data_IF_282217233594
#
_entry.id   IF_282217233594
#
_cell.length_a   1.000
_cell.length_b   1.000
_cell.length_c   1.000
_cell.angle_alpha   90.00
_cell.angle_beta   90.00
_cell.angle_gamma   90.00
#
_symmetry.space_group_name_H-M   'P 1'
#
loop_
_entity.id
_entity.type
_entity.pdbx_description
1 polymer ?
#
# COMPACT_ATOMS: atom_id res chain seq x y z
N UNK A 1 8.14 -26.84 4.05
CA UNK A 1 6.82 -26.35 4.17
C UNK A 1 6.70 -24.80 4.45
N UNK A 2 5.80 -24.47 4.18
CA UNK A 2 5.17 -22.83 4.50
C UNK A 2 4.33 -22.81 5.49
N UNK A 3 4.79 -21.92 6.44
CA UNK A 3 3.20 -21.33 7.57
C UNK A 3 3.34 -20.36 8.51
N UNK A 4 2.47 -19.81 8.84
CA UNK A 4 2.75 -19.09 9.43
C UNK A 4 3.57 -19.07 10.99
N UNK A 5 4.50 -18.02 10.78
CA UNK A 5 5.83 -17.75 11.86
C UNK A 5 4.93 -18.21 13.75
N UNK A 6 5.78 -18.83 14.26
CA UNK A 6 5.61 -18.56 15.27
C UNK A 6 7.01 -17.83 16.62
N UNK A 7 6.50 -18.23 17.71
CA UNK A 7 7.60 -17.36 18.46
C UNK A 7 8.97 -17.89 18.51
N UNK A 8 9.06 -19.41 18.09
CA UNK A 8 10.38 -19.84 17.90
C UNK A 8 10.97 -19.52 16.74
N UNK A 9 10.29 -19.11 15.87
CA UNK A 9 10.60 -19.46 14.03
C UNK A 9 11.67 -17.62 14.18
N UNK A 10 10.48 -16.85 15.26
CA UNK A 10 11.29 -15.19 14.68
C UNK A 10 12.77 -15.00 15.90
N UNK A 11 12.67 -15.64 16.34
CA UNK A 11 14.52 -15.78 16.99
C UNK A 11 15.57 -15.82 16.04
N UNK A 12 15.14 -16.37 14.73
CA UNK A 12 16.06 -16.53 13.65
C UNK A 12 16.01 -14.83 12.88
N UNK A 13 14.63 -14.15 12.90
CA UNK A 13 14.94 -12.39 12.48
C UNK A 13 15.74 -11.61 12.97
N UNK A 14 16.25 -12.08 14.51
CA UNK A 14 17.58 -11.57 15.04
C UNK A 14 18.91 -11.57 14.35
N UNK A 15 18.89 -12.70 13.70
CA UNK A 15 19.91 -13.33 13.39
C UNK A 15 20.25 -12.37 11.92
N UNK A 16 21.82 -12.38 11.50
CA UNK A 16 21.94 -11.58 10.50
C UNK A 16 21.19 -12.69 8.99
N UNK A 17 20.49 -12.33 8.37
CA UNK A 17 19.75 -13.33 7.15
C UNK A 17 21.67 -12.94 6.33
N UNK A 18 21.04 -14.05 5.30
CA UNK A 18 22.11 -14.21 4.31
C UNK A 18 21.35 -12.88 3.03
N UNK A 19 20.71 -13.00 2.99
CA UNK A 19 19.68 -12.35 1.78
C UNK A 19 18.76 -11.73 2.79
N UNK A 20 18.35 -10.67 2.45
CA UNK A 20 17.32 -9.26 2.89
C UNK A 20 17.04 -8.60 1.82
N UNK A 21 16.11 -8.26 2.05
CA UNK A 21 14.98 -7.64 0.56
C UNK A 21 14.15 -6.30 1.86
N UNK A 22 14.09 -5.28 1.43
CA UNK A 22 13.03 -4.73 1.73
C UNK A 22 12.20 -3.87 1.20
N UNK A 23 11.00 -4.07 1.39
CA UNK A 23 10.09 -3.18 0.01
C UNK A 23 9.37 -2.02 0.93
N UNK A 24 10.46 -0.84 0.42
CA UNK A 24 9.83 0.34 1.31
C UNK A 24 8.70 0.78 1.50
N UNK A 25 8.16 1.52 2.30
CA UNK A 25 6.77 1.64 2.43
C UNK A 25 7.30 3.29 3.42
N UNK A 26 5.47 3.75 3.03
CA UNK A 26 6.05 5.26 3.92
C UNK A 26 6.09 4.97 5.12
N UNK A 27 5.32 3.56 5.51
CA UNK A 27 4.76 3.33 7.18
C UNK A 27 6.54 2.79 7.71
N UNK A 28 7.00 2.21 6.96
CA UNK A 28 8.72 1.84 6.97
C UNK A 28 9.85 3.15 7.35
N UNK A 29 9.79 4.04 6.31
CA UNK A 29 10.10 5.13 6.24
C UNK A 29 10.74 5.75 7.92
N UNK A 30 8.66 5.77 7.90
CA UNK A 30 8.84 6.76 8.93
C UNK A 30 8.83 6.31 10.45
N UNK A 31 8.65 4.84 10.73
CA UNK A 31 8.68 4.41 11.89
C UNK A 31 10.21 3.64 12.42
N UNK A 32 11.13 3.39 11.42
CA UNK A 32 12.20 2.06 11.27
C UNK A 32 11.12 0.42 11.41
N UNK A 33 11.71 -0.29 10.48
CA UNK A 33 11.00 -1.53 9.84
C UNK A 33 12.19 -2.50 10.91
N UNK A 34 11.43 -2.45 12.16
CA UNK A 34 12.41 -4.33 12.77
C UNK A 34 11.31 -5.67 12.69
N UNK A 35 12.37 -6.44 11.32
CA UNK A 35 11.27 -7.47 11.00
C UNK A 35 10.79 -8.56 12.50
N UNK A 36 12.05 -8.58 13.70
CA UNK A 36 11.36 -9.48 14.89
C UNK A 36 10.46 -8.56 15.74
N UNK A 37 10.55 -7.38 15.52
CA UNK A 37 9.89 -6.52 16.64
C UNK A 37 8.17 -6.39 16.01
N UNK A 38 8.44 -6.69 15.40
CA UNK A 38 6.98 -6.64 13.84
C UNK A 38 6.37 -7.37 14.05
N UNK A 39 6.94 -8.97 13.89
CA UNK A 39 5.84 -10.00 13.80
C UNK A 39 5.48 -10.53 15.26
N UNK A 40 6.52 -9.70 16.22
CA UNK A 40 6.14 -10.45 17.39
C UNK A 40 5.11 -9.49 18.39
N UNK A 41 5.01 -8.13 17.75
CA UNK A 41 4.07 -7.60 17.87
C UNK A 41 2.97 -8.01 17.84
N UNK A 42 2.41 -8.48 16.40
CA UNK A 42 1.56 -9.44 14.96
C UNK A 42 1.02 -10.56 16.48
N UNK A 43 1.67 -11.18 16.51
CA UNK A 43 1.75 -12.32 17.44
C UNK A 43 0.68 -11.83 18.92
N UNK A 44 1.28 -10.93 19.66
CA UNK A 44 0.70 -10.53 21.15
C UNK A 44 -0.78 -9.70 21.22
N UNK A 45 -0.78 -8.85 19.48
CA UNK A 45 -1.85 -7.88 19.16
C UNK A 45 -3.11 -7.95 19.37
N UNK A 46 -4.21 -7.61 19.98
CA UNK A 46 -5.54 -7.25 19.76
C UNK A 46 -5.86 -6.61 19.21
N UNK A 47 -6.19 -7.38 17.34
CA UNK A 47 -6.47 -6.37 16.81
C UNK A 47 -5.83 -5.25 16.13
N UNK A 48 -5.02 -5.01 15.15
CA UNK A 48 -4.29 -3.64 14.73
C UNK A 48 -2.90 -3.56 13.68
N UNK A 49 -2.17 -4.95 13.68
CA UNK A 49 -1.02 -4.86 13.12
C UNK A 49 -1.64 -5.86 12.40
N UNK A 50 -2.31 -5.90 11.03
CA UNK A 50 -2.62 -6.96 10.58
C UNK A 50 -1.17 -7.03 9.62
N UNK A 51 -0.08 -7.50 9.96
CA UNK A 51 1.00 -8.15 9.39
C UNK A 51 1.41 -9.71 9.76
N UNK A 52 1.31 -10.17 8.54
CA UNK A 52 1.23 -11.64 8.05
C UNK A 52 3.08 -11.63 7.66
N UNK A 53 3.00 -13.07 8.54
CA UNK A 53 4.43 -13.43 8.64
C UNK A 53 4.46 -15.03 8.51
N UNK A 54 5.25 -14.98 7.23
CA UNK A 54 5.22 -16.49 7.06
C UNK A 54 6.64 -16.99 6.76
N UNK A 55 7.05 -18.22 7.46
CA UNK A 55 8.01 -18.71 7.04
C UNK A 55 8.13 -20.40 6.12
N UNK A 56 9.32 -20.02 5.50
CA UNK A 56 9.21 -21.48 4.75
C UNK A 56 10.59 -22.23 5.50
N UNK A 57 10.26 -23.78 5.54
CA UNK A 57 11.47 -24.30 6.12
C UNK A 57 11.70 -25.33 5.11
N UNK A 58 12.51 -25.42 4.09
CA UNK A 58 12.82 -26.52 3.17
C UNK A 58 14.22 -27.08 3.18
N UNK A 59 14.33 -28.42 3.44
CA UNK A 59 15.80 -29.15 3.47
C UNK A 59 16.92 -27.94 3.93
N UNK A 60 17.01 -27.77 5.62
CA UNK A 60 17.51 -26.61 6.12
C UNK A 60 17.92 -25.17 5.99
N UNK A 61 17.01 -24.82 4.85
CA UNK A 61 17.04 -23.32 4.48
C UNK A 61 15.89 -23.26 5.15
N UNK A 62 15.97 -21.62 5.62
CA UNK A 62 14.63 -20.97 5.97
C UNK A 62 14.51 -19.73 5.26
N UNK A 63 13.05 -19.46 5.11
CA UNK A 63 13.04 -18.27 3.56
C UNK A 63 12.00 -17.48 5.26
N UNK A 64 11.47 -16.03 5.28
CA UNK A 64 10.71 -15.36 6.12
C UNK A 64 10.32 -14.56 4.41
N UNK A 65 8.63 -14.09 4.77
CA UNK A 65 7.80 -12.91 4.24
C UNK A 65 7.04 -12.18 5.34
N UNK A 66 6.95 -11.18 5.03
CA UNK A 66 6.25 -10.08 5.70
C UNK A 66 5.53 -9.57 5.00
N UNK A 67 4.19 -9.35 5.33
CA UNK A 67 3.49 -8.56 4.30
C UNK A 67 1.98 -7.81 5.15
N UNK A 68 2.06 -6.84 5.04
CA UNK A 68 0.97 -5.57 5.68
C UNK A 68 -0.29 -5.41 5.21
N UNK A 69 -1.25 -5.61 5.82
CA UNK A 69 -3.08 -5.12 5.22
C UNK A 69 -3.10 -3.70 5.55
N UNK A 70 -3.46 -3.34 4.51
CA UNK A 70 -3.71 -1.71 4.46
C UNK A 70 -5.24 -1.44 5.89
N UNK A 71 -5.59 -0.77 6.62
CA UNK A 71 -6.32 -0.80 7.42
C UNK A 71 -7.52 -0.39 7.03
N UNK A 72 -8.05 0.35 5.46
CA UNK A 72 -9.35 0.56 5.24
C UNK A 72 -9.21 0.33 3.32
N UNK A 73 -8.61 -0.63 3.69
CA UNK A 73 -8.80 -1.22 1.85
C UNK A 73 -8.67 -2.90 1.79
N UNK A 74 -8.73 -3.29 1.15
CA UNK A 74 -8.53 -4.92 0.53
C UNK A 74 -7.61 -5.21 0.27
N UNK A 75 -5.87 -4.44 0.58
CA UNK A 75 -5.34 -3.99 0.47
C UNK A 75 -3.96 -5.13 1.06
N UNK A 76 -2.98 -5.53 0.49
CA UNK A 76 -1.69 -5.81 1.23
C UNK A 76 -0.34 -5.45 0.79
N UNK A 77 0.61 -4.66 1.20
CA UNK A 77 2.06 -4.35 0.71
C UNK A 77 3.07 -5.65 1.37
N UNK A 78 3.68 -6.24 0.50
CA UNK A 78 4.86 -7.08 0.65
C UNK A 78 6.04 -5.80 1.33
N UNK A 79 6.07 -6.37 2.58
CA UNK A 79 7.24 -5.01 3.59
C UNK A 79 8.88 -5.83 3.72
N UNK A 80 8.86 -7.38 3.30
CA UNK A 80 10.23 -8.12 3.63
C UNK A 80 10.14 -9.34 3.05
N UNK A 81 11.60 -9.51 2.89
CA UNK A 81 11.88 -10.66 2.32
C UNK A 81 13.04 -10.84 2.83
N UNK A 82 13.03 -12.14 3.56
CA UNK A 82 14.75 -12.49 4.29
C UNK A 82 15.25 -14.31 3.89
N UNK A 83 15.98 -14.91 3.75
CA UNK A 83 16.69 -16.12 3.54
C UNK A 83 17.67 -16.63 4.39
N UNK A 84 17.51 -17.25 4.98
CA UNK A 84 18.84 -17.80 5.92
C UNK A 84 19.46 -19.35 4.76
N UNK A 85 20.56 -19.57 4.99
CA UNK A 85 21.56 -21.14 3.97
C UNK A 85 21.14 -21.39 5.47
N UNK A 86 20.84 -23.03 5.03
CA UNK A 86 21.44 -24.02 5.45
C UNK A 86 23.10 -23.76 6.60
N UNK A 87 23.11 -24.50 7.48
CA UNK A 87 24.63 -24.47 8.23
C UNK A 87 26.05 -25.15 7.19
N UNK A 88 25.16 -26.13 6.19
CA UNK A 88 26.33 -26.53 5.37
C UNK A 88 26.18 -26.49 4.07
N UNK A 89 26.81 -25.63 3.75
CA UNK A 89 27.27 -25.60 1.90
C UNK A 89 26.59 -25.13 0.92
N UNK A 90 24.73 -25.20 1.03
CA UNK A 90 23.71 -24.74 0.29
C UNK A 90 23.63 -23.13 -0.04
N UNK A 91 23.91 -22.77 -1.89
CA UNK A 91 23.96 -21.61 -2.27
C UNK A 91 22.79 -21.00 -1.77
N UNK A 92 23.10 -19.30 -2.36
CA UNK A 92 22.46 -17.89 -1.65
C UNK A 92 21.11 -18.56 -2.19
N UNK A 93 19.92 -17.84 -0.69
CA UNK A 93 18.48 -18.59 -0.85
C UNK A 93 18.29 -18.20 -2.64
N UNK A 94 17.68 -19.33 -2.97
CA UNK A 94 17.35 -19.51 -4.68
C UNK A 94 15.88 -18.54 -4.43
N UNK A 95 16.00 -18.35 -6.07
CA UNK A 95 14.48 -17.55 -6.43
C UNK A 95 13.44 -18.74 -6.33
N UNK A 96 13.31 -20.20 -5.87
CA UNK A 96 12.63 -21.17 -5.51
C UNK A 96 11.78 -20.91 -4.38
N UNK A 97 12.89 -20.41 -3.42
CA UNK A 97 12.69 -20.03 -1.64
C UNK A 97 11.23 -18.54 -2.09
N UNK A 98 12.00 -17.63 -2.86
CA UNK A 98 11.60 -16.01 -3.18
C UNK A 98 9.94 -16.75 -3.99
N UNK A 99 9.75 -17.19 -4.51
CA UNK A 99 8.78 -18.02 -5.05
C UNK A 99 7.34 -18.78 -4.66
N UNK A 100 8.23 -19.67 -3.72
CA UNK A 100 7.26 -20.42 -3.10
C UNK A 100 6.70 -19.37 -1.79
N UNK A 101 7.44 -18.38 -1.18
CA UNK A 101 6.63 -17.85 -0.03
C UNK A 101 5.85 -16.98 -0.96
N UNK A 102 6.07 -16.31 -1.92
CA UNK A 102 5.12 -14.86 -2.19
C UNK A 102 4.17 -15.67 -3.00
N UNK A 103 4.32 -16.86 -3.44
CA UNK A 103 2.80 -17.53 -3.96
C UNK A 103 1.82 -18.08 -2.85
N UNK A 104 2.48 -18.72 -1.87
CA UNK A 104 1.95 -18.81 -0.78
C UNK A 104 0.95 -17.82 -0.11
N UNK A 105 1.91 -16.68 0.13
CA UNK A 105 1.36 -14.98 0.52
C UNK A 105 -0.42 -14.64 -0.16
N UNK A 106 0.22 -15.06 -1.68
CA UNK A 106 -1.07 -14.67 -2.69
C UNK A 106 -2.00 -15.69 -2.58
N UNK A 107 -2.13 -17.01 -2.29
CA UNK A 107 -2.90 -18.11 -2.02
C UNK A 107 -3.74 -17.53 -0.71
N UNK A 108 -3.42 -17.16 0.20
CA UNK A 108 -3.90 -17.08 2.07
C UNK A 108 -4.55 -15.39 1.54
N UNK A 109 -3.69 -14.60 0.92
CA UNK A 109 -4.39 -13.01 0.55
C UNK A 109 -5.46 -13.44 -0.23
N UNK A 110 -5.95 -13.96 -1.08
CA UNK A 110 -7.06 -14.36 -1.82
C UNK A 110 -8.06 -15.27 -1.05
N UNK A 111 -8.08 -15.98 -0.01
CA UNK A 111 -8.29 -16.92 1.15
C UNK A 111 -8.96 -15.41 2.02
N UNK A 112 -8.35 -14.66 2.27
CA UNK A 112 -8.94 -13.22 3.41
C UNK A 112 -9.47 -12.02 2.34
N UNK A 113 -9.93 -12.48 0.98
CA UNK A 113 -10.59 -11.23 0.67
C UNK A 113 -9.85 -10.22 -0.10
N UNK A 114 -8.54 -10.22 0.25
CA UNK A 114 -7.50 -9.34 -0.28
C UNK A 114 -7.86 -9.22 -1.90
N UNK A 115 -8.17 -7.95 -2.43
CA UNK A 115 -8.25 -7.66 -3.95
C UNK A 115 -7.01 -7.41 -4.74
N UNK A 116 -5.76 -6.70 -3.84
CA UNK A 116 -4.68 -6.36 -4.62
C UNK A 116 -3.54 -6.52 -3.57
N UNK A 117 -2.50 -6.83 -4.03
CA UNK A 117 -0.90 -7.23 -3.58
C UNK A 117 -0.28 -6.25 -4.14
N UNK A 118 0.52 -5.29 -3.14
CA UNK A 118 1.30 -4.40 -3.61
C UNK A 118 3.31 -5.04 -3.39
N UNK A 119 4.19 -4.55 -4.24
CA UNK A 119 5.27 -4.64 -3.81
C UNK A 119 6.09 -3.72 -4.12
N UNK A 120 7.33 -2.58 -3.77
CA UNK A 120 8.39 -1.97 -4.29
C UNK A 120 9.52 -2.43 -3.57
N UNK A 121 10.01 -2.48 -5.31
CA UNK A 121 11.66 -2.94 -5.15
C UNK A 121 12.38 -2.56 -5.98
N UNK A 122 13.59 -2.20 -5.11
CA UNK A 122 14.57 -1.60 -5.57
C UNK A 122 14.84 -2.48 -7.13
N UNK A 123 16.05 -1.86 -8.08
CA UNK A 123 16.43 -1.99 -9.08
C UNK A 123 17.09 -3.03 -9.08
N UNK A 124 18.37 -3.06 -7.65
CA UNK A 124 19.36 -3.88 -7.62
C UNK A 124 19.00 -4.98 -7.35
N UNK A 125 17.21 -5.94 -7.24
CA UNK A 125 17.21 -7.29 -7.01
C UNK A 125 16.50 -7.47 -8.12
N UNK A 126 17.45 -7.66 -9.18
CA UNK A 126 16.39 -8.36 -10.29
C UNK A 126 15.86 -9.97 -10.29
N UNK A 127 16.33 -10.86 -9.28
CA UNK A 127 16.35 -12.09 -9.59
C UNK A 127 14.59 -12.05 -8.49
N UNK A 128 13.81 -10.94 -7.55
CA UNK A 128 12.81 -10.80 -7.01
C UNK A 128 12.00 -10.08 -7.83
N UNK A 129 12.42 -9.00 -9.10
CA UNK A 129 11.93 -8.58 -9.86
C UNK A 129 11.22 -9.91 -10.83
N UNK A 130 12.53 -10.79 -11.09
CA UNK A 130 11.89 -12.04 -12.08
C UNK A 130 10.91 -12.84 -11.38
N UNK A 131 11.00 -13.19 -10.39
CA UNK A 131 10.21 -13.75 -9.10
C UNK A 131 8.68 -13.19 -9.14
N UNK A 132 8.58 -11.89 -9.12
CA UNK A 132 7.31 -11.55 -9.02
C UNK A 132 6.27 -11.41 -10.54
N UNK A 133 7.34 -11.29 -11.60
CA UNK A 133 6.49 -11.07 -12.85
C UNK A 133 6.51 -12.65 -13.28
N UNK A 134 7.03 -13.40 -12.62
CA UNK A 134 6.59 -15.03 -12.90
C UNK A 134 5.01 -15.58 -11.90
N UNK A 135 5.67 -14.52 -10.48
CA UNK A 135 4.27 -15.11 -10.28
C UNK A 135 2.91 -13.60 -10.55
N UNK A 136 2.64 -13.13 -11.83
CA UNK A 136 1.93 -12.15 -12.69
C UNK A 136 1.52 -11.14 -11.67
N UNK A 137 2.76 -10.67 -10.86
CA UNK A 137 2.69 -8.96 -10.86
C UNK A 137 2.95 -8.41 -12.03
N UNK A 138 2.37 -7.08 -12.05
CA UNK A 138 2.88 -6.24 -13.19
C UNK A 138 3.37 -5.38 -13.08
N UNK A 139 4.24 -4.45 -13.28
CA UNK A 139 5.27 -3.16 -12.93
C UNK A 139 4.23 -2.46 -13.17
N UNK A 140 3.48 -1.26 -12.37
CA UNK A 140 2.79 0.25 -13.02
C UNK A 140 3.23 1.54 -12.89
N UNK A 141 4.46 1.52 -12.44
CA UNK A 141 5.31 2.46 -11.83
C UNK A 141 6.35 2.62 -11.18
N UNK A 142 7.51 3.45 -11.55
CA UNK A 142 8.21 3.74 -10.38
C UNK A 142 8.30 4.70 -9.43
N UNK A 143 9.06 5.10 -7.90
CA UNK A 143 8.89 6.42 -7.52
C UNK A 143 10.54 6.13 -6.68
N UNK A 144 10.08 7.37 -6.95
CA UNK A 144 11.96 7.98 -6.43
C UNK A 144 11.86 8.43 -4.82
N UNK A 145 12.66 7.84 -3.74
CA UNK A 145 12.91 8.19 -2.06
C UNK A 145 13.67 8.91 -2.06
N UNK A 146 13.06 10.53 -1.65
CA UNK A 146 14.34 11.12 -1.60
C UNK A 146 14.45 11.47 -0.16
N UNK A 147 15.45 12.20 0.32
CA UNK A 147 16.15 12.59 1.93
C UNK A 147 16.78 13.76 2.16
N UNK A 148 16.11 14.72 3.28
CA UNK A 148 16.43 15.39 4.32
C UNK A 148 16.45 15.29 4.98
N UNK A 149 17.87 14.42 6.00
CA UNK A 149 18.55 14.55 7.28
C UNK A 149 17.94 15.45 8.10
N UNK A 150 18.03 16.73 7.94
CA UNK A 150 17.58 17.86 8.96
C UNK A 150 17.27 19.29 8.39
N UNK A 151 16.04 19.05 8.88
CA UNK A 151 15.15 19.53 7.62
C UNK A 151 15.40 21.12 8.68
N UNK A 152 15.93 22.10 7.80
CA UNK A 152 15.98 23.58 8.44
C UNK A 152 14.86 24.20 8.51
N UNK A 153 14.56 24.25 9.79
CA UNK A 153 12.73 24.42 9.93
C UNK A 153 13.05 26.18 9.55
N UNK A 154 12.72 26.79 8.64
CA UNK A 154 12.26 27.82 8.06
C UNK A 154 11.05 28.45 8.39
N UNK A 155 10.85 29.69 8.91
CA UNK A 155 9.74 30.57 8.71
C UNK A 155 9.29 30.01 7.39
N UNK A 156 7.99 29.42 7.26
CA UNK A 156 7.31 29.87 6.08
C UNK A 156 7.01 30.93 5.39
N UNK A 157 7.15 30.42 3.98
CA UNK A 157 7.02 31.73 3.38
C UNK A 157 5.63 32.51 3.09
N UNK A 158 4.66 32.97 4.25
CA UNK A 158 3.59 33.69 4.10
C UNK A 158 2.86 33.64 2.87
N UNK A 159 3.19 33.60 1.50
CA UNK A 159 2.86 33.79 0.19
C UNK A 159 1.91 32.53 -0.11
N UNK A 160 2.09 31.63 0.43
CA UNK A 160 1.32 29.90 0.03
C UNK A 160 -0.16 29.78 0.77
N UNK A 161 -1.00 30.03 0.25
CA UNK A 161 -2.29 29.94 0.92
C UNK A 161 -2.48 28.55 1.09
N UNK A 162 -1.57 27.40 1.64
CA UNK A 162 -1.36 26.20 1.71
C UNK A 162 -2.52 26.30 3.30
N UNK A 163 -4.18 25.37 3.47
CA UNK A 163 -4.75 25.46 4.24
C UNK A 163 -4.42 23.70 4.59
N UNK A 164 -4.92 23.40 6.29
CA UNK A 164 -5.40 21.86 6.43
C UNK A 164 -6.27 21.08 5.53
N UNK A 165 -6.04 19.97 5.56
CA UNK A 165 -7.05 18.71 5.20
C UNK A 165 -7.88 18.66 5.90
N UNK A 166 -9.71 19.19 5.71
CA UNK A 166 -10.77 18.77 5.77
C UNK A 166 -10.93 17.15 5.47
N UNK A 167 -12.49 16.70 6.15
CA UNK A 167 -12.44 15.44 5.58
C UNK A 167 -13.52 15.59 4.48
N UNK A 168 -14.32 16.83 4.20
CA UNK A 168 -14.74 17.01 2.73
C UNK A 168 -14.00 17.30 1.94
N UNK A 169 -11.97 17.01 1.98
CA UNK A 169 -11.98 17.66 0.66
C UNK A 169 -11.62 15.98 0.14
N UNK A 170 -11.88 14.86 0.99
CA UNK A 170 -11.42 13.72 0.06
C UNK A 170 -12.09 13.40 -1.31
N UNK A 171 -13.45 13.60 -1.84
CA UNK A 171 -13.24 14.15 -2.56
C UNK A 171 -12.58 14.94 -4.03
N UNK A 172 -12.50 16.15 -3.83
CA UNK A 172 -11.37 16.89 -4.10
C UNK A 172 -10.03 16.75 -4.31
N UNK A 173 -9.69 15.91 -3.25
CA UNK A 173 -8.26 15.62 -3.49
C UNK A 173 -7.99 14.09 -4.38
N UNK A 174 -9.38 12.99 -4.46
CA UNK A 174 -9.32 12.00 -5.30
C UNK A 174 -8.95 12.62 -7.17
N UNK A 175 -10.29 13.73 -6.82
CA UNK A 175 -10.36 14.32 -8.40
C UNK A 175 -9.42 14.87 -8.85
N UNK A 176 -8.11 15.19 -8.04
CA UNK A 176 -6.52 16.07 -8.11
C UNK A 176 -6.06 14.72 -8.37
N UNK A 177 -6.36 13.70 -7.82
CA UNK A 177 -5.65 12.41 -8.03
C UNK A 177 -5.80 11.79 -9.63
N UNK A 178 -6.68 11.62 -9.56
CA UNK A 178 -7.12 11.09 -11.38
C UNK A 178 -7.59 12.14 -12.43
N UNK A 179 -6.70 13.63 -12.16
CA UNK A 179 -5.96 14.72 -13.19
C UNK A 179 -4.48 14.41 -13.57
N UNK A 180 -3.90 14.46 -12.55
CA UNK A 180 -2.42 14.10 -12.33
C UNK A 180 -2.28 12.59 -12.77
N UNK A 181 -2.20 11.66 -12.52
CA UNK A 181 -2.22 10.34 -12.09
C UNK A 181 -2.20 9.65 -13.79
N UNK A 182 -1.55 8.99 -14.70
CA UNK A 182 -1.97 8.49 -15.69
C UNK A 182 -3.01 6.69 -15.30
N UNK A 183 -3.10 7.12 -15.88
CA UNK A 183 -4.59 6.11 -16.42
C UNK A 183 -3.95 4.24 -15.83
N UNK A 184 -2.92 4.37 -16.47
CA UNK A 184 -2.62 2.97 -15.85
C UNK A 184 -2.13 2.63 -14.73
N UNK A 185 -1.87 3.68 -13.83
CA UNK A 185 -1.41 3.62 -12.27
C UNK A 185 -3.11 4.06 -11.90
N UNK A 186 -4.03 4.37 -12.50
CA UNK A 186 -4.94 4.65 -11.67
C UNK A 186 -5.76 3.31 -11.51
N UNK A 187 -5.99 2.34 -12.65
CA UNK A 187 -5.79 0.96 -12.81
C UNK A 187 -5.38 0.04 -12.25
N UNK A 188 -3.84 0.31 -12.04
CA UNK A 188 -3.21 -0.44 -10.84
C UNK A 188 -3.85 -0.28 -9.58
N UNK A 189 -3.89 1.28 -9.12
CA UNK A 189 -3.98 1.47 -7.60
C UNK A 189 -5.64 1.12 -6.99
N UNK A 190 -6.73 1.45 -7.95
CA UNK A 190 -7.81 1.43 -7.79
C UNK A 190 -8.33 2.26 -6.67
N UNK A 191 -7.65 3.44 -6.50
CA UNK A 191 -8.03 3.88 -5.46
C UNK A 191 -9.10 4.89 -5.07
N UNK A 192 -9.75 4.58 -4.05
CA UNK A 192 -11.41 5.21 -3.78
C UNK A 192 -11.44 6.82 -3.44
N UNK A 193 -12.35 7.41 -3.12
CA UNK A 193 -12.40 8.64 -2.43
C UNK A 193 -11.90 8.42 -1.26
N UNK A 194 -12.65 7.30 -0.72
CA UNK A 194 -12.31 6.85 0.73
C UNK A 194 -10.70 6.72 1.43
N UNK A 195 -10.03 6.66 0.69
CA UNK A 195 -8.40 6.20 0.22
C UNK A 195 -7.77 8.01 1.36
N UNK A 196 -7.97 8.95 0.68
CA UNK A 196 -8.12 10.04 0.85
C UNK A 196 -8.62 10.62 2.40
N UNK A 197 -9.14 9.89 2.76
CA UNK A 197 -9.37 10.25 4.38
C UNK A 197 -8.35 9.88 5.45
N UNK A 198 -7.92 11.13 6.17
CA UNK A 198 -7.04 11.04 7.15
C UNK A 198 -7.98 10.09 8.27
N UNK A 199 -6.70 9.42 9.12
CA UNK A 199 -7.45 8.41 9.86
C UNK A 199 -7.94 8.89 11.15
N UNK A 200 -8.91 8.78 12.10
CA UNK A 200 -8.71 9.25 13.47
C UNK A 200 -7.51 8.91 13.97
N UNK A 201 -7.18 10.41 14.88
CA UNK A 201 -6.01 9.68 15.17
C UNK A 201 -6.15 8.84 16.53
N UNK A 202 -5.09 7.38 16.06
CA UNK A 202 -4.88 6.50 16.79
C UNK A 202 -4.23 6.89 18.31
N UNK A 203 -4.32 6.95 19.45
CA UNK A 203 -3.32 7.61 19.83
C UNK A 203 -2.15 6.17 20.43
N UNK A 204 -2.64 5.23 20.42
CA UNK A 204 -1.06 4.13 20.16
C UNK A 204 -0.76 3.17 19.04
N UNK A 205 -0.79 4.16 18.48
CA UNK A 205 0.14 3.55 16.85
C UNK A 205 1.68 4.39 16.58
N UNK A 206 1.76 5.48 17.76
CA UNK A 206 2.86 6.17 17.51
C UNK A 206 3.09 7.01 16.19
N UNK A 207 2.68 7.17 15.22
CA UNK A 207 2.16 8.19 14.05
C UNK A 207 1.01 8.65 13.69
N UNK A 208 1.38 9.99 12.70
CA UNK A 208 0.12 10.57 13.05
C UNK A 208 -0.11 10.86 11.42
N UNK A 209 -1.34 10.89 10.71
CA UNK A 209 -1.47 11.97 9.23
C UNK A 209 -1.86 13.04 9.29
N UNK A 210 -1.00 13.75 8.19
CA UNK A 210 -1.76 15.47 7.98
C UNK A 210 -1.58 15.50 6.56
N UNK A 211 -2.37 15.93 6.38
CA UNK A 211 -2.37 16.91 4.82
C UNK A 211 -2.90 18.26 4.72
N UNK A 212 -2.54 18.90 2.94
CA UNK A 212 -2.46 20.36 3.32
C UNK A 212 -2.69 19.76 2.02
N UNK A 213 -3.94 20.94 1.52
CA UNK A 213 -4.48 21.57 0.15
C UNK A 213 -4.08 22.74 -0.53
N UNK A 214 -4.22 23.16 -1.45
CA UNK A 214 -4.27 24.46 -1.98
C UNK A 214 -5.10 24.31 -3.03
N UNK A 215 -6.25 25.06 -3.63
CA UNK A 215 -7.41 25.76 -3.80
C UNK A 215 -8.53 25.45 -3.36
N UNK A 216 -9.52 25.74 -4.30
CA UNK A 216 -11.05 25.92 -3.93
C UNK A 216 -11.63 24.29 -3.58
N UNK A 217 -12.79 24.16 -2.91
CA UNK A 217 -13.44 23.10 -2.32
C UNK A 217 -13.54 22.04 -4.00
N UNK A 218 -13.51 22.97 -4.90
CA UNK A 218 -14.19 22.30 -5.97
C UNK A 218 -12.98 22.02 -7.33
N UNK A 219 -12.20 22.43 -7.03
CA UNK A 219 -10.76 22.38 -7.85
C UNK A 219 -9.12 22.33 -7.12
N UNK A 220 -9.29 21.76 -6.02
CA UNK A 220 -7.39 21.52 -5.71
C UNK A 220 -6.45 21.34 -6.76
N UNK A 221 -5.70 22.06 -6.84
CA UNK A 221 -4.77 22.19 -7.33
C UNK A 221 -3.28 21.53 -7.03
N UNK A 222 -2.93 20.97 -5.55
CA UNK A 222 -1.99 20.80 -4.65
C UNK A 222 -3.02 19.63 -3.47
N UNK A 223 -2.15 18.82 -3.43
CA UNK A 223 -2.10 17.96 -2.23
C UNK A 223 -0.50 17.75 -1.62
N UNK A 224 -0.54 17.84 0.04
CA UNK A 224 0.43 17.14 0.43
C UNK A 224 0.52 16.49 1.53
N UNK A 225 0.32 15.02 1.28
CA UNK A 225 0.09 14.00 2.65
C UNK A 225 1.72 13.97 3.08
N UNK A 226 1.26 13.83 4.42
CA UNK A 226 2.15 13.85 5.71
C UNK A 226 2.55 12.80 6.92
N UNK A 227 2.77 11.85 6.75
CA UNK A 227 2.89 11.20 7.37
C UNK A 227 4.14 10.76 8.39
N UNK A 228 3.69 11.10 9.72
CA UNK A 228 5.09 11.70 10.82
C UNK A 228 5.00 10.13 11.51
N UNK A 229 5.88 9.17 11.80
CA UNK A 229 6.41 8.60 12.66
C UNK A 229 7.51 8.33 13.46
N UNK A 230 8.01 8.02 14.48
CA UNK A 230 8.81 8.29 15.70
C UNK A 230 10.14 8.45 15.28
N UNK A 231 10.87 8.37 13.46
CA UNK A 231 11.95 8.50 13.20
C UNK A 231 11.80 9.63 12.11
N UNK A 232 11.07 9.74 11.66
CA UNK A 232 11.14 10.20 10.27
C UNK A 232 9.79 11.02 9.30
N UNK A 233 9.56 11.93 9.13
CA UNK A 233 8.40 12.44 8.66
C UNK A 233 8.09 11.77 7.32
N UNK A 234 7.04 11.38 6.18
CA UNK A 234 6.95 10.92 4.89
C UNK A 234 6.41 12.15 4.22
N UNK A 235 6.27 12.52 3.61
CA UNK A 235 6.16 13.78 3.00
C UNK A 235 5.45 13.10 0.73
N UNK A 236 3.83 12.73 0.58
CA UNK A 236 3.87 12.20 -0.24
C UNK A 236 2.49 13.61 -1.28
N UNK A 237 3.32 14.21 -2.16
CA UNK A 237 2.86 15.12 -2.77
C UNK A 237 2.23 14.90 -4.17
N UNK A 238 0.72 15.57 -3.96
CA UNK A 238 -0.15 15.17 -4.96
C UNK A 238 0.06 16.79 -6.16
N UNK A 239 0.33 17.46 -7.47
CA UNK A 239 0.64 18.40 -7.91
C UNK A 239 0.16 18.63 -9.57
N UNK A 240 -0.52 19.81 -9.63
CA UNK A 240 -0.60 19.54 -10.88
C UNK A 240 1.06 20.43 -11.41
N UNK A 241 1.02 19.70 -12.89
CA UNK A 241 2.20 20.29 -13.75
C UNK A 241 2.34 21.75 -13.54
N UNK A 242 1.32 22.29 -14.07
CA UNK A 242 1.49 23.88 -13.74
C UNK A 242 2.38 24.59 -12.62
N UNK A 243 2.05 23.96 -11.57
CA UNK A 243 2.84 24.69 -10.09
C UNK A 243 3.84 23.69 -10.01
N UNK A 244 5.12 23.52 -10.69
CA UNK A 244 5.99 22.98 -10.81
C UNK A 244 6.92 24.27 -10.03
N UNK A 245 6.84 25.34 -10.78
CA UNK A 245 7.50 26.69 -10.75
C UNK A 245 7.54 27.08 -8.80
N UNK A 246 6.58 26.24 -8.28
CA UNK A 246 6.17 26.73 -7.11
C UNK A 246 6.10 25.97 -5.60
N UNK A 247 6.76 24.71 -6.47
CA UNK A 247 6.91 23.53 -5.62
C UNK A 247 7.32 23.50 -4.73
N UNK A 248 8.73 24.15 -4.45
CA UNK A 248 9.74 24.62 -3.70
C UNK A 248 9.31 25.29 -2.89
N UNK A 249 8.73 26.19 -2.76
CA UNK A 249 7.67 26.92 -2.01
C UNK A 249 6.36 26.47 -0.88
N UNK A 250 6.09 25.41 -1.73
CA UNK A 250 5.06 24.83 -1.31
C UNK A 250 5.37 23.86 -0.44
N UNK A 251 6.71 23.12 -0.65
CA UNK A 251 7.07 21.89 0.06
C UNK A 251 7.68 22.48 0.93
N UNK A 252 8.60 23.70 1.38
CA UNK A 252 8.88 24.16 2.32
C UNK A 252 7.53 24.70 3.21
N UNK A 253 6.65 25.55 3.20
CA UNK A 253 5.44 25.75 3.60
C UNK A 253 5.12 24.37 4.21
N UNK A 254 5.29 23.53 3.63
CA UNK A 254 4.88 21.90 4.65
C UNK A 254 5.78 21.43 5.83
N UNK A 255 7.27 21.55 5.56
CA UNK A 255 8.16 21.87 6.28
C UNK A 255 8.22 22.70 7.38
N UNK A 256 7.92 24.06 7.36
CA UNK A 256 7.88 24.73 8.34
C UNK A 256 6.56 24.45 9.17
N UNK A 257 5.69 23.43 8.96
CA UNK A 257 4.38 22.87 9.78
C UNK A 257 4.98 22.01 10.38
N UNK A 258 6.44 21.59 10.60
CA UNK A 258 6.72 20.02 11.17
C UNK A 258 6.87 20.37 12.28
N UNK A 259 6.67 19.92 13.57
CA UNK A 259 6.57 20.98 14.93
C UNK A 259 8.20 19.67 15.58
N UNK A 260 9.01 18.78 14.84
CA UNK A 260 9.59 17.78 15.54
C UNK A 260 11.02 17.96 14.42
N UNK A 261 12.34 18.26 14.46
CA UNK A 261 13.09 18.13 13.98
C UNK A 261 13.81 16.64 13.77
N UNK A 262 12.86 16.01 12.51
CA UNK A 262 13.12 14.58 11.97
C UNK A 262 13.59 14.50 10.88
N UNK A 263 13.85 13.42 10.14
CA UNK A 263 14.64 13.15 8.88
C UNK A 263 13.09 13.56 8.27
N UNK A 264 13.20 13.76 7.18
CA UNK A 264 12.14 13.85 6.07
C UNK A 264 12.17 13.00 4.23
N UNK A 265 11.30 12.22 4.78
CA UNK A 265 11.38 11.89 3.61
C UNK A 265 10.73 12.26 2.54
N UNK A 266 10.71 12.34 1.08
CA UNK A 266 9.53 13.06 -0.29
C UNK A 266 9.60 11.37 -0.91
N UNK A 267 8.24 10.32 -0.84
CA UNK A 267 8.47 9.59 -2.05
C UNK A 267 7.69 10.26 -3.23
N UNK A 268 8.29 10.09 -4.25
CA UNK A 268 7.46 11.14 -5.38
C UNK A 268 7.47 9.56 -6.82
N UNK A 269 6.62 10.06 -7.18
CA UNK A 269 6.07 9.15 -8.47
C UNK A 269 7.00 8.80 -9.22
N UNK A 270 7.24 7.97 -10.64
CA UNK A 270 8.01 8.56 -11.60
C UNK A 270 7.48 9.17 -12.54
N UNK A 271 6.11 9.81 -13.02
CA UNK A 271 5.35 10.22 -13.39
C UNK A 271 5.66 11.73 -12.88
N UNK A 272 5.63 12.18 -11.59
CA UNK A 272 6.04 13.63 -10.90
C UNK A 272 7.59 13.60 -10.75
N UNK A 273 8.49 13.12 -11.51
CA UNK A 273 9.88 13.28 -11.36
C UNK A 273 10.09 14.72 -11.45
N UNK A 274 9.81 15.75 -12.02
CA UNK A 274 9.62 16.81 -12.39
C UNK A 274 9.73 17.64 -11.33
N UNK A 275 9.56 17.55 -10.22
CA UNK A 275 9.64 18.03 -9.06
C UNK A 275 11.11 17.71 -7.82
N UNK A 276 11.88 17.26 -8.94
CA UNK A 276 13.50 16.78 -8.41
C UNK A 276 13.79 17.92 -8.12
N UNK A 277 14.12 19.21 -8.78
CA UNK A 277 14.76 20.09 -8.92
C UNK A 277 14.32 21.05 -7.90
N UNK A 278 13.14 20.91 -7.43
CA UNK A 278 12.46 21.61 -6.20
C UNK A 278 12.89 21.24 -5.03
N UNK A 279 13.27 19.71 -4.91
CA UNK A 279 13.57 18.71 -3.73
C UNK A 279 14.91 19.75 -3.59
N UNK A 280 15.78 19.03 -4.81
CA UNK A 280 17.02 19.45 -4.63
C UNK A 280 17.33 20.90 -3.71
N UNK A 281 16.95 21.81 -4.37
CA UNK A 281 17.01 23.22 -3.80
C UNK A 281 16.46 23.67 -2.44
N UNK A 282 15.86 22.46 -2.03
CA UNK A 282 15.36 22.61 -0.59
C UNK A 282 15.99 21.54 0.28
N UNK A 283 17.07 20.72 -0.43
CA UNK A 283 18.66 20.27 0.46
C UNK A 283 18.23 19.01 0.19
N UNK A 284 17.53 18.10 -0.08
CA UNK A 284 17.09 16.73 -0.21
C UNK A 284 18.17 16.09 -1.24
N UNK A 285 18.49 14.96 -0.85
CA UNK A 285 19.60 14.38 -1.68
C UNK A 285 18.34 12.62 -2.37
N UNK A 286 18.73 12.35 -3.59
CA UNK A 286 18.04 11.27 -3.87
C UNK A 286 18.58 9.72 -3.02
N UNK A 287 17.81 8.67 -2.52
CA UNK A 287 18.64 7.85 -1.96
C UNK A 287 18.08 6.76 -2.75
N UNK A 288 17.07 6.64 -3.31
CA UNK A 288 16.88 4.88 -4.13
C UNK A 288 15.61 5.21 -4.82
N UNK A 289 15.80 4.38 -5.69
CA UNK A 289 14.14 4.15 -6.95
C UNK A 289 13.68 3.07 -6.27
N UNK A 290 12.63 2.61 -6.77
CA UNK A 290 12.06 1.55 -6.83
C UNK A 290 10.61 1.28 -7.81
N UNK A 291 11.07 0.43 -8.00
CA UNK A 291 9.53 -0.21 -9.65
C UNK A 291 8.17 -0.93 -8.10
N UNK A 292 7.16 -0.46 -8.60
CA UNK A 292 5.86 -0.46 -7.96
C UNK A 292 5.24 -1.66 -8.63
N UNK A 293 4.99 -2.84 -8.03
CA UNK A 293 4.10 -4.33 -8.79
C UNK A 293 2.83 -4.33 -8.02
N UNK A 294 2.00 -4.38 -8.94
CA UNK A 294 0.47 -4.96 -8.43
C UNK A 294 -0.08 -6.78 -8.89
N UNK A 295 -0.52 -6.87 -8.08
CA UNK A 295 -1.11 -8.37 -8.28
C UNK A 295 -2.79 -8.47 -7.80
N UNK A 296 -3.51 -8.32 -9.14
CA UNK A 296 -4.80 -8.39 -8.80
C UNK A 296 -5.40 -9.72 -8.57
N UNK A 297 -5.93 -9.80 -7.54
CA UNK A 297 -6.57 -11.18 -6.74
C UNK A 297 -8.29 -11.15 -7.25
N UNK A 298 -8.41 -12.31 -7.55
CA UNK A 298 -10.06 -12.52 -8.01
C UNK A 298 -10.47 -12.76 -6.83
N UNK A 299 -11.26 -12.06 -6.12
CA UNK A 299 -12.24 -12.82 -5.07
C UNK A 299 -13.55 -13.61 -5.44
N UNK A 300 -13.41 -14.89 -5.02
CA UNK A 300 -14.99 -15.33 -5.51
C UNK A 300 -16.19 -14.57 -4.64
N UNK A 301 -16.92 -13.76 -5.66
CA UNK A 301 -17.97 -13.55 -4.50
C UNK A 301 -19.20 -14.04 -4.31
N UNK A 302 -19.83 -14.49 -3.24
CA UNK A 302 -20.80 -15.79 -2.97
C UNK A 302 -22.02 -14.33 -3.56
N UNK A 303 -22.22 -14.88 -4.58
CA UNK A 303 -23.76 -13.75 -4.63
C UNK A 303 -24.96 -14.62 -4.34
N UNK A 304 -25.67 -14.23 -3.18
CA UNK A 304 -26.86 -14.32 -2.85
C UNK A 304 -27.73 -14.25 -4.35
N UNK A 305 -27.93 -15.69 -4.78
CA UNK A 305 -28.96 -15.55 -6.21
C UNK A 305 -30.31 -15.52 -4.93
N UNK A 306 -30.86 -14.24 -5.33
CA UNK A 306 -32.54 -14.42 -4.75
C UNK A 306 -33.29 -14.75 -5.94
N UNK A 307 -33.28 -15.88 -5.77
CA UNK A 307 -34.22 -16.86 -6.96
C UNK A 307 -35.48 -15.90 -6.70
N UNK A 308 -36.13 -15.33 -7.75
CA UNK A 308 -37.21 -14.50 -8.11
C UNK A 308 -38.40 -15.41 -7.59
N UNK A 309 -39.75 -15.24 -6.99
CA UNK A 309 -40.60 -16.18 -6.47
C UNK A 309 -41.15 -16.20 -7.95
N UNK A 310 -41.19 -17.14 -9.00
CA UNK A 310 -41.62 -17.42 -9.78
C UNK A 310 -42.73 -18.54 -10.02
N UNK A 311 -43.75 -17.93 -9.72
CA UNK A 311 -45.00 -18.79 -10.09
C UNK A 311 -45.17 -19.72 -9.05
N UNK A 312 -45.54 -19.73 -7.52
CA UNK A 312 -46.95 -20.41 -7.19
C UNK A 312 -47.99 -20.64 -8.28
N UNK A 313 -47.91 -21.16 -9.06
CA UNK A 313 -49.20 -21.73 -9.69
C UNK A 313 -50.39 -22.26 -9.12
N UNK A 314 -51.21 -21.40 -8.22
CA UNK A 314 -51.99 -22.37 -7.77
C UNK A 314 -52.53 -22.67 -9.09
N UNK A 315 -53.33 -23.97 -8.48
CA UNK A 315 -53.84 -24.72 -9.48
C UNK A 315 -55.13 -24.34 -9.78
N UNK A 316 -55.27 -23.64 -11.14
CA UNK A 316 -56.92 -22.70 -11.04
C UNK A 316 -57.73 -23.58 -11.86
N UNK A 317 -58.28 -24.35 -11.03
CA UNK A 317 -59.70 -25.28 -11.32
C UNK A 317 -60.55 -24.42 -12.18
N UNK A 318 -60.02 -24.73 -13.06
CA UNK A 318 -60.68 -24.32 -14.69
C UNK A 318 -62.70 -24.72 -14.26
N UNK A 319 -63.67 -23.98 -14.44
CA UNK A 319 -65.03 -24.77 -14.14
C UNK A 319 -65.11 -25.37 -15.36
N UNK A 320 -65.54 -26.86 -15.24
CA UNK A 320 -66.20 -27.76 -15.89
C UNK A 320 -67.41 -26.99 -16.82
N UNK A 321 -66.91 -26.76 -18.77
CA UNK A 321 -67.93 -26.19 -19.64
C UNK A 321 -68.41 -27.67 -20.46
N UNK A 322 -69.57 -27.45 -19.48
CA UNK A 322 -70.54 -29.06 -20.17
C UNK A 322 -71.52 -28.73 -21.24
N UNK A 323 -70.41 -29.91 -22.26
CA UNK A 323 -70.73 -29.89 -23.31
C UNK A 323 -72.76 -29.78 -23.46
N UNK A 324 -73.20 -29.50 -24.81
CA UNK A 324 -74.62 -29.07 -25.05
C UNK A 324 -75.35 -30.33 -25.66
N UNK A 325 -76.12 -31.26 -25.03
CA UNK A 325 -76.71 -32.52 -25.68
C UNK A 325 -77.71 -31.91 -27.13
N UNK A 326 -77.44 -32.96 -28.33
CA UNK A 326 -77.75 -32.83 -29.06
C UNK A 326 -79.09 -33.68 -29.09
N UNK A 327 -80.13 -32.59 -29.50
CA UNK A 327 -81.75 -33.12 -29.39
C UNK A 327 -82.33 -34.05 -30.65
N UNK A 328 -83.26 -35.22 -30.38
CA UNK A 328 -83.48 -36.43 -31.04
C UNK A 328 -83.63 -36.28 -32.51
#
# INVERSE_FOLDING_TARGET
MIRPAMAADLWALRRRPQRRIFFYTETMLATSYRPFVVSLRSMLGPIGDDVVTLVLRKSGMRGFIQARKRSHAPEIDISYLAGFAAARGSGIPDGDVWYSLVENLIERAGHARIERVFASVGHRFEDVIETLKQLGFQPYTTQQIWMLPEPAIQEGSALVALRRQHRRDAWPIHQLYTRVTPRHVQQAELRQSSAWQLPLPRRRLGWRERGWVLGNDQALQMYIHVLTGPRAHVLRPLFEPELRQQAATMLRYALSHMSEPRTVFAVIRGYQSEIGGALEELGFKLRGEQTLFVKHLVVPQRQAVRVPALLRTEPNLEPATTLPRIPQ
#
